data_IF_362318841514
#
_entry.id   IF_362318841514
#
_cell.length_a   1.000
_cell.length_b   1.000
_cell.length_c   1.000
_cell.angle_alpha   90.00
_cell.angle_beta   90.00
_cell.angle_gamma   90.00
#
_symmetry.space_group_name_H-M   'P 1'
#
loop_
_entity.id
_entity.type
_entity.pdbx_description
1 polymer ?
#
# COMPACT_ATOMS: atom_id res chain seq x y z
N UNK A 1 38.53 15.55 -5.40
CA UNK A 1 37.80 14.60 -5.10
C UNK A 1 35.96 14.49 -5.77
N UNK A 2 35.84 14.27 -6.56
CA UNK A 2 34.46 14.34 -7.27
C UNK A 2 33.80 13.22 -6.29
N UNK A 3 32.83 13.97 -5.41
CA UNK A 3 31.66 12.94 -4.83
C UNK A 3 30.65 12.97 -6.04
N UNK A 4 30.71 11.46 -6.44
CA UNK A 4 29.61 11.00 -6.77
C UNK A 4 28.30 11.39 -6.57
N UNK A 5 27.69 12.05 -6.55
CA UNK A 5 26.18 12.59 -5.90
C UNK A 5 25.71 11.33 -6.71
N UNK A 6 24.98 10.39 -6.60
CA UNK A 6 23.98 9.13 -7.18
C UNK A 6 22.83 9.85 -6.92
N UNK A 7 22.32 10.88 -7.87
CA UNK A 7 20.97 11.24 -7.99
C UNK A 7 19.78 10.13 -8.20
N UNK A 8 19.36 9.73 -7.15
CA UNK A 8 18.65 8.36 -7.04
C UNK A 8 17.38 9.27 -7.30
N UNK A 9 16.71 9.34 -8.22
CA UNK A 9 15.91 10.31 -8.37
C UNK A 9 14.80 9.66 -7.31
N UNK A 10 13.87 9.89 -6.43
CA UNK A 10 13.22 9.60 -5.28
C UNK A 10 11.93 9.69 -6.57
N UNK A 11 11.32 8.83 -5.93
CA UNK A 11 9.58 8.47 -6.40
C UNK A 11 8.80 9.36 -5.71
N UNK A 12 8.22 10.23 -6.49
CA UNK A 12 7.32 11.02 -5.99
C UNK A 12 5.56 10.29 -6.00
N UNK A 13 4.91 10.45 -4.93
CA UNK A 13 3.45 10.11 -4.87
C UNK A 13 2.81 11.49 -5.15
N UNK A 14 2.14 11.93 -6.27
CA UNK A 14 1.15 12.77 -5.88
C UNK A 14 0.24 12.74 -5.49
N UNK A 15 -0.41 13.00 -4.83
CA UNK A 15 -1.91 13.39 -3.84
C UNK A 15 -2.47 14.43 -4.16
N UNK A 16 -3.19 13.92 -5.65
CA UNK A 16 -4.24 14.65 -6.29
C UNK A 16 -5.19 13.57 -6.80
N UNK A 17 -5.01 12.24 -7.10
CA UNK A 17 -5.83 11.24 -7.25
C UNK A 17 -5.67 9.97 -6.61
N UNK A 18 -6.58 9.24 -6.20
CA UNK A 18 -6.23 7.59 -5.61
C UNK A 18 -6.24 6.94 -7.27
N UNK A 19 -4.31 6.82 -7.17
CA UNK A 19 -3.76 5.82 -7.87
C UNK A 19 -3.25 4.70 -6.46
N UNK A 20 -2.88 3.09 -7.41
CA UNK A 20 -2.48 2.36 -6.73
C UNK A 20 -0.55 2.63 -7.36
N UNK A 21 0.02 1.75 -6.31
CA UNK A 21 1.31 1.64 -6.07
C UNK A 21 2.14 1.29 -7.72
N UNK A 22 1.06 0.21 -8.35
CA UNK A 22 1.71 -0.82 -9.88
C UNK A 22 0.86 0.75 -10.92
N UNK A 23 0.31 1.52 -11.14
CA UNK A 23 -0.25 2.86 -11.60
C UNK A 23 0.50 3.74 -11.85
N UNK A 24 1.64 4.31 -10.33
CA UNK A 24 2.48 5.04 -10.13
C UNK A 24 3.77 4.94 -11.00
N UNK A 25 4.30 3.05 -10.52
CA UNK A 25 5.02 2.86 -11.22
C UNK A 25 5.09 2.73 -12.37
N UNK A 26 4.43 2.43 -13.31
CA UNK A 26 4.27 2.14 -14.67
C UNK A 26 4.06 3.77 -15.51
N UNK A 27 3.46 4.55 -14.92
CA UNK A 27 3.17 6.13 -16.11
C UNK A 27 5.08 6.52 -15.32
N UNK A 28 5.67 5.92 -14.49
CA UNK A 28 7.63 6.49 -14.94
C UNK A 28 8.32 6.01 -15.51
N UNK A 29 7.44 4.53 -15.81
CA UNK A 29 8.42 3.32 -16.70
C UNK A 29 8.87 2.73 -15.68
N UNK A 30 8.83 2.19 -14.69
CA UNK A 30 9.11 1.32 -13.32
C UNK A 30 8.29 -0.11 -13.52
N UNK A 31 8.35 -0.90 -13.50
CA UNK A 31 7.77 -2.11 -14.01
C UNK A 31 8.09 -2.44 -12.38
N UNK A 32 6.40 -2.98 -12.57
CA UNK A 32 5.95 -2.68 -10.45
C UNK A 32 5.39 -4.61 -10.31
N UNK A 33 6.03 -5.19 -8.88
CA UNK A 33 6.03 -6.51 -8.90
C UNK A 33 5.60 -6.68 -7.58
N UNK A 34 5.42 -7.51 -6.87
CA UNK A 34 5.21 -7.70 -4.99
C UNK A 34 6.08 -9.15 -5.02
N UNK A 35 6.67 -9.40 -4.01
CA UNK A 35 6.79 -10.39 -3.30
C UNK A 35 5.95 -10.28 -2.06
N UNK A 36 5.24 -11.74 -2.30
CA UNK A 36 4.07 -12.02 -0.72
C UNK A 36 4.97 -12.35 0.54
N UNK A 37 4.78 -11.70 1.83
CA UNK A 37 5.10 -12.47 2.96
C UNK A 37 3.92 -12.91 3.42
N UNK A 38 2.93 -12.75 3.04
CA UNK A 38 2.21 -13.60 4.47
C UNK A 38 0.50 -13.43 3.29
N UNK A 39 -0.64 -14.09 3.20
CA UNK A 39 -1.93 -13.83 3.01
C UNK A 39 -2.87 -14.84 4.22
N UNK A 40 -3.43 -13.96 4.84
CA UNK A 40 -4.06 -14.93 6.12
C UNK A 40 -5.77 -14.44 5.84
N UNK A 41 -6.48 -15.14 6.26
CA UNK A 41 -7.94 -15.06 6.85
C UNK A 41 -8.27 -15.03 7.71
N UNK A 42 -8.54 -14.08 9.21
CA UNK A 42 -8.57 -13.95 10.16
C UNK A 42 -9.55 -12.74 10.52
N UNK A 43 -10.40 -12.72 11.98
CA UNK A 43 -10.75 -11.74 12.49
C UNK A 43 -10.00 -10.26 12.56
N UNK A 44 -10.27 -9.24 12.98
CA UNK A 44 -9.03 -8.44 13.18
C UNK A 44 -9.44 -7.76 14.68
N UNK A 45 -8.71 -7.87 15.17
CA UNK A 45 -8.81 -7.33 16.86
C UNK A 45 -8.20 -5.89 17.28
N UNK A 46 -7.52 -5.27 16.54
CA UNK A 46 -7.17 -3.83 16.15
C UNK A 46 -8.32 -2.80 15.79
N UNK A 47 -8.82 -2.16 16.53
CA UNK A 47 -10.13 -1.44 16.83
C UNK A 47 -9.73 0.08 15.95
N UNK A 48 -8.80 0.40 15.54
CA UNK A 48 -8.55 1.70 14.68
C UNK A 48 -8.54 0.69 13.36
N UNK A 49 -8.32 -0.50 12.80
CA UNK A 49 -8.49 -0.89 11.39
C UNK A 49 -10.22 -1.43 11.37
N UNK A 50 -10.72 -1.87 12.63
CA UNK A 50 -12.37 -2.20 12.50
C UNK A 50 -13.21 -0.91 12.05
N UNK A 51 -12.48 0.20 13.19
CA UNK A 51 -13.37 1.16 12.97
C UNK A 51 -13.07 1.97 11.54
N UNK A 52 -12.31 1.91 10.72
CA UNK A 52 -11.72 2.48 9.50
C UNK A 52 -12.69 1.50 8.17
N UNK A 53 -11.97 0.41 8.56
CA UNK A 53 -13.42 -0.64 7.86
C UNK A 53 -14.80 -0.96 7.90
N UNK A 54 -15.32 -0.34 8.86
CA UNK A 54 -16.81 0.00 9.54
C UNK A 54 -17.25 -1.50 9.61
N UNK A 55 -16.13 -2.66 10.09
CA UNK A 55 -16.89 -3.72 9.85
C UNK A 55 -16.98 -4.52 11.65
N UNK A 56 -17.81 -5.18 11.40
CA UNK A 56 -17.89 -6.58 13.13
C UNK A 56 -16.73 -6.91 13.59
N UNK A 57 -16.88 -7.09 14.90
CA UNK A 57 -15.28 -7.94 15.41
C UNK A 57 -15.68 -9.60 15.02
N UNK A 58 -16.63 -10.56 14.58
CA UNK A 58 -16.58 -11.61 14.42
C UNK A 58 -16.03 -11.14 12.67
N UNK A 59 -16.28 -10.19 11.72
CA UNK A 59 -16.01 -10.10 10.23
C UNK A 59 -14.74 -10.60 10.09
N UNK A 60 -14.54 -11.42 9.16
CA UNK A 60 -13.01 -12.38 8.78
C UNK A 60 -12.37 -10.93 7.56
N UNK A 61 -11.16 -10.67 7.76
CA UNK A 61 -10.60 -9.93 6.71
C UNK A 61 -9.63 -11.12 6.08
N UNK A 62 -9.15 -10.60 4.68
CA UNK A 62 -8.07 -11.24 4.36
C UNK A 62 -6.58 -9.82 4.43
N UNK A 63 -5.67 -10.59 5.28
CA UNK A 63 -4.54 -9.85 5.69
C UNK A 63 -3.61 -9.75 4.88
N UNK A 64 -2.85 -9.33 3.88
CA UNK A 64 -2.16 -9.52 2.42
C UNK A 64 -0.70 -8.41 3.11
N UNK A 65 0.11 -9.22 3.28
CA UNK A 65 1.42 -8.42 3.61
C UNK A 65 2.44 -8.63 2.22
N UNK A 66 2.74 -7.92 1.90
CA UNK A 66 3.79 -7.68 0.44
C UNK A 66 5.05 -6.60 1.03
N UNK A 67 5.92 -7.26 -0.24
CA UNK A 67 6.90 -6.26 -0.30
C UNK A 67 6.61 -5.82 -1.61
N UNK A 68 6.54 -4.67 -1.90
CA UNK A 68 6.22 -4.30 -2.97
C UNK A 68 7.97 -3.53 -4.31
N UNK A 69 8.02 -3.77 -4.73
CA UNK A 69 9.03 -3.48 -6.03
C UNK A 69 9.14 -2.98 -6.68
N UNK A 70 9.81 -1.59 -7.20
CA UNK A 70 9.88 -1.40 -8.77
C UNK A 70 11.03 -2.04 -9.08
N UNK A 71 11.54 -2.44 -10.38
CA UNK A 71 12.35 -2.55 -11.45
C UNK A 71 13.15 -3.85 -10.88
N UNK A 72 12.47 -4.61 -9.58
CA UNK A 72 12.85 -5.70 -8.99
C UNK A 72 13.74 -5.70 -7.45
N UNK A 73 13.68 -4.40 -7.54
CA UNK A 73 13.96 -4.06 -5.83
C UNK A 73 12.66 -3.09 -4.57
N UNK A 74 13.04 -3.46 -3.77
CA UNK A 74 12.71 -3.37 -2.79
C UNK A 74 12.03 -1.81 -2.85
N UNK A 75 10.78 -1.53 -2.37
CA UNK A 75 10.36 -0.02 -2.41
C UNK A 75 9.48 0.49 -1.17
N UNK A 76 8.40 -0.45 -1.13
CA UNK A 76 7.62 -0.35 0.24
C UNK A 76 7.48 -1.83 0.55
N UNK A 77 6.94 -1.70 2.32
CA UNK A 77 6.28 -2.56 2.75
C UNK A 77 5.20 -2.48 2.95
N UNK A 78 4.08 -3.38 2.52
CA UNK A 78 2.34 -3.36 2.48
C UNK A 78 1.51 -3.96 3.45
N UNK A 79 0.80 -3.87 4.20
CA UNK A 79 -0.12 -4.21 5.01
C UNK A 79 -1.57 -3.77 4.49
N UNK A 80 -2.43 -4.88 3.70
CA UNK A 80 -3.82 -4.72 3.01
C UNK A 80 -4.46 -5.36 4.14
N UNK A 81 -5.62 -4.51 4.60
CA UNK A 81 -7.14 -5.46 5.02
C UNK A 81 -8.40 -5.90 4.48
N UNK A 82 -8.65 -6.54 3.69
CA UNK A 82 -9.36 -6.14 2.81
C UNK A 82 -10.83 -7.48 3.49
N UNK A 83 -11.99 -7.01 3.68
CA UNK A 83 -12.99 -7.77 4.29
C UNK A 83 -13.64 -8.51 3.02
N UNK A 84 -13.98 -10.14 3.87
CA UNK A 84 -13.79 -11.39 2.76
C UNK A 84 -15.50 -11.23 2.47
N UNK A 85 -16.09 -10.50 2.85
CA UNK A 85 -17.93 -10.19 2.22
C UNK A 85 -17.81 -9.53 1.13
N UNK A 86 -16.93 -8.19 0.76
CA UNK A 86 -16.53 -7.60 -0.29
C UNK A 86 -15.97 -8.44 -1.39
N UNK A 87 -14.57 -8.83 -1.20
CA UNK A 87 -13.92 -10.14 -2.01
C UNK A 87 -13.62 -11.18 -1.76
N UNK A 88 -15.04 -11.90 -1.51
CA UNK A 88 -14.65 -13.47 -1.18
C UNK A 88 -13.73 -14.30 -2.36
N UNK A 89 -13.08 -15.54 -1.79
CA UNK A 89 -11.88 -15.79 -2.64
C UNK A 89 -11.09 -15.24 -3.36
N UNK A 90 -10.51 -13.76 -3.18
CA UNK A 90 -9.46 -12.89 -3.58
C UNK A 90 -8.15 -13.84 -3.67
N UNK A 91 -7.64 -14.20 -2.73
CA UNK A 91 -6.61 -14.84 -2.75
C UNK A 91 -6.28 -15.63 -4.21
N UNK A 92 -7.13 -16.54 -4.84
CA UNK A 92 -7.20 -17.01 -6.21
C UNK A 92 -6.64 -16.11 -7.18
N UNK A 93 -6.89 -14.55 -7.24
CA UNK A 93 -6.60 -13.65 -8.00
C UNK A 93 -5.53 -13.13 -7.72
N UNK A 94 -4.09 -13.54 -6.46
CA UNK A 94 -3.25 -12.85 -6.22
C UNK A 94 -2.29 -13.28 -6.61
N UNK A 95 -1.42 -12.69 -7.53
CA UNK A 95 0.00 -12.99 -8.47
C UNK A 95 1.31 -11.98 -7.91
N UNK A 96 2.46 -12.10 -8.28
CA UNK A 96 3.68 -11.17 -8.21
C UNK A 96 3.61 -9.98 -8.67
N UNK A 97 2.41 -10.30 -9.10
CA UNK A 97 1.86 -8.65 -10.60
C UNK A 97 0.86 -8.11 -10.26
N UNK A 98 -0.49 -8.53 -9.58
CA UNK A 98 -1.27 -8.21 -8.92
C UNK A 98 -1.09 -6.70 -8.60
N UNK A 99 -1.78 -5.94 -9.14
CA UNK A 99 -2.47 -4.74 -8.37
C UNK A 99 -4.07 -4.95 -7.63
N UNK A 100 -3.82 -4.93 -6.46
CA UNK A 100 -5.14 -4.61 -5.80
C UNK A 100 -6.49 -3.58 -6.23
N UNK A 101 -6.36 -2.83 -6.68
CA UNK A 101 -6.94 -1.98 -7.49
C UNK A 101 -7.37 -2.49 -8.95
N UNK A 102 -6.66 -3.04 -9.64
CA UNK A 102 -7.30 -3.71 -11.13
C UNK A 102 -8.18 -4.82 -10.41
N UNK A 103 -7.58 -5.92 -9.58
CA UNK A 103 -8.44 -7.19 -8.66
C UNK A 103 -10.23 -6.93 -8.84
N UNK A 104 -10.08 -4.94 -7.87
CA UNK A 104 -11.78 -4.92 -7.23
C UNK A 104 -12.12 -4.52 -8.47
N UNK A 105 -11.26 -3.55 -9.53
CA UNK A 105 -12.52 -3.26 -10.61
C UNK A 105 -12.89 -3.96 -12.10
N UNK A 106 -11.60 -5.31 -12.21
CA UNK A 106 -12.14 -6.14 -13.02
C UNK A 106 -12.74 -7.60 -12.49
N UNK A 107 -12.53 -7.93 -11.13
CA UNK A 107 -12.73 -8.88 -10.78
C UNK A 107 -14.24 -8.90 -9.82
N UNK A 108 -14.15 -8.12 -9.27
CA UNK A 108 -15.23 -7.20 -8.66
C UNK A 108 -16.23 -6.59 -9.41
N UNK A 109 -15.83 -5.91 -10.08
CA UNK A 109 -16.68 -4.49 -11.12
C UNK A 109 -17.01 -3.46 -9.83
N UNK A 110 -16.30 -3.28 -9.17
CA UNK A 110 -15.91 -2.33 -7.85
C UNK A 110 -15.52 -1.11 -8.73
N UNK A 111 -16.59 0.23 -8.65
CA UNK A 111 -16.34 1.49 -8.44
C UNK A 111 -15.06 2.60 -7.74
N UNK A 112 -14.05 2.09 -7.27
CA UNK A 112 -13.35 3.44 -6.37
C UNK A 112 -13.90 4.48 -6.47
N UNK A 113 -14.32 5.06 -5.05
CA UNK A 113 -14.86 6.26 -4.65
C UNK A 113 -13.29 7.30 -4.80
N UNK A 114 -13.03 7.58 -3.19
CA UNK A 114 -12.47 7.81 -2.56
C UNK A 114 -11.20 7.58 -1.44
N UNK A 115 -10.34 8.46 -1.32
CA UNK A 115 -9.53 7.65 -0.03
C UNK A 115 -8.86 8.41 1.01
N UNK A 116 -9.15 8.20 1.90
CA UNK A 116 -8.22 8.48 2.99
C UNK A 116 -7.15 8.84 3.64
N UNK A 117 -5.97 9.61 3.52
CA UNK A 117 -4.63 9.27 3.81
C UNK A 117 -4.53 10.24 4.56
N UNK A 118 -3.37 9.27 5.73
CA UNK A 118 -2.86 9.92 7.02
C UNK A 118 -1.10 9.13 6.78
N UNK A 119 -0.29 10.64 6.70
CA UNK A 119 1.29 10.32 6.15
C UNK A 119 1.90 10.48 8.19
N UNK A 120 2.97 10.03 8.30
CA UNK A 120 3.58 9.65 9.09
C UNK A 120 5.39 9.79 9.01
N UNK A 121 6.12 10.31 9.68
CA UNK A 121 7.55 9.87 9.55
C UNK A 121 7.48 8.29 10.71
N UNK A 122 7.97 7.29 10.24
CA UNK A 122 8.16 6.33 10.94
C UNK A 122 9.88 5.73 10.97
N UNK A 123 10.44 4.98 12.35
CA UNK A 123 11.45 3.71 12.20
C UNK A 123 10.26 2.87 12.69
N UNK A 124 10.81 1.94 11.72
CA UNK A 124 9.84 0.58 11.21
C UNK A 124 10.34 -0.11 11.92
N UNK A 125 9.77 -1.62 12.50
CA UNK A 125 10.62 -2.56 13.00
C UNK A 125 11.26 -3.27 12.43
N UNK A 126 12.38 -4.19 13.04
CA UNK A 126 13.45 -4.80 12.68
C UNK A 126 13.38 -6.14 11.33
N UNK A 127 11.66 -6.21 11.87
CA UNK A 127 11.61 -6.83 10.67
C UNK A 127 11.14 -5.98 8.98
N UNK A 128 10.29 -5.24 9.25
CA UNK A 128 10.33 -4.43 8.18
C UNK A 128 11.21 -3.68 7.56
N UNK A 129 12.68 -3.96 8.33
CA UNK A 129 13.73 -3.23 8.16
C UNK A 129 14.75 -4.02 7.52
N UNK A 130 14.31 -5.48 7.77
CA UNK A 130 15.11 -6.45 7.53
C UNK A 130 14.80 -6.82 5.59
N UNK A 131 13.15 -6.83 5.69
CA UNK A 131 12.38 -7.11 4.55
C UNK A 131 12.62 -5.82 3.40
N UNK A 132 12.85 -4.88 4.00
CA UNK A 132 13.18 -3.62 2.90
C UNK A 132 14.84 -3.17 2.35
N UNK A 133 15.73 -3.79 3.29
CA UNK A 133 17.23 -3.84 3.10
C UNK A 133 17.61 -2.84 3.52
N UNK A 134 16.81 -1.94 4.89
CA UNK A 134 17.05 -1.17 5.44
C UNK A 134 18.08 -0.61 6.62
N UNK A 135 18.91 0.01 6.63
CA UNK A 135 19.79 0.38 7.72
C UNK A 135 19.35 0.58 9.05
N UNK A 136 19.48 0.16 10.56
CA UNK A 136 19.03 0.26 11.72
C UNK A 136 18.13 1.95 11.79
N UNK A 137 19.18 2.60 11.35
CA UNK A 137 18.41 4.41 11.16
C UNK A 137 17.51 4.91 10.44
N UNK A 138 17.53 4.17 9.06
CA UNK A 138 16.71 4.53 8.12
C UNK A 138 14.93 4.68 8.15
N UNK A 139 15.30 5.95 8.08
CA UNK A 139 13.63 6.21 8.25
C UNK A 139 12.30 5.76 7.33
N UNK A 140 11.13 5.54 7.22
CA UNK A 140 10.39 5.51 6.13
C UNK A 140 9.38 6.51 6.70
N UNK A 141 8.17 6.79 5.24
CA UNK A 141 6.99 7.32 5.07
C UNK A 141 6.32 6.23 5.39
N UNK A 142 5.36 6.26 6.99
CA UNK A 142 4.44 5.53 6.91
C UNK A 142 3.07 6.06 6.43
N UNK A 143 2.10 5.30 5.32
CA UNK A 143 1.13 6.01 5.36
C UNK A 143 0.13 4.76 5.33
N UNK A 144 -1.20 5.57 6.07
CA UNK A 144 -2.12 4.63 5.87
C UNK A 144 -3.16 5.05 5.22
N UNK A 145 -4.22 4.43 4.33
CA UNK A 145 -5.15 4.67 3.55
C UNK A 145 -6.09 3.57 3.52
N UNK A 146 -7.59 4.59 3.80
CA UNK A 146 -9.07 3.90 3.60
C UNK A 146 -9.72 4.09 2.32
N UNK A 147 -9.32 3.10 1.52
CA UNK A 147 -10.18 3.21 0.10
C UNK A 147 -11.28 3.04 0.18
N UNK A 148 -12.62 4.04 -0.14
CA UNK A 148 -13.80 3.73 -0.53
C UNK A 148 -14.51 3.59 -1.69
N UNK A 149 -15.46 2.73 -1.86
CA UNK A 149 -16.11 2.31 -2.95
C UNK A 149 -17.07 4.13 -3.18
N UNK A 150 -17.56 4.25 -4.51
CA UNK A 150 -18.53 5.35 -4.73
C UNK A 150 -19.72 5.30 -3.86
N UNK A 151 -20.26 4.62 -3.55
CA UNK A 151 -21.36 4.46 -2.43
C UNK A 151 -20.87 4.55 -0.66
N UNK A 152 -19.86 5.34 -0.82
CA UNK A 152 -19.08 5.18 0.65
C UNK A 152 -18.47 3.66 1.33
N UNK A 153 -19.41 3.23 1.03
CA UNK A 153 -18.37 1.57 1.79
C UNK A 153 -17.08 1.31 1.86
N UNK A 154 -16.70 1.39 2.55
CA UNK A 154 -15.14 0.85 2.90
C UNK A 154 -14.26 -0.36 2.22
N UNK A 155 -13.74 -0.37 1.29
CA UNK A 155 -13.26 -1.17 1.15
C UNK A 155 -11.86 -2.33 1.22
N UNK A 156 -10.92 -1.57 1.20
CA UNK A 156 -9.93 -1.54 2.54
C UNK A 156 -9.20 -0.52 2.82
N UNK A 157 -8.22 -1.28 4.15
CA UNK A 157 -7.37 -0.10 5.11
C UNK A 157 -6.22 -1.35 4.26
N UNK A 158 -5.15 -0.37 4.01
CA UNK A 158 -3.55 -0.14 3.57
C UNK A 158 -2.67 0.38 4.50
N UNK A 159 -1.93 -0.12 5.98
CA UNK A 159 -0.33 0.24 6.21
C UNK A 159 0.24 0.11 4.83
N UNK A 160 1.33 0.97 4.79
CA UNK A 160 2.49 1.08 3.84
C UNK A 160 3.39 2.02 4.02
N UNK A 161 4.83 1.07 4.15
CA UNK A 161 5.64 1.91 4.85
C UNK A 161 6.85 2.07 3.67
N UNK A 162 6.52 3.35 3.00
CA UNK A 162 7.77 3.68 1.99
C UNK A 162 9.38 4.20 2.33
N UNK A 163 10.22 3.20 1.53
CA UNK A 163 11.92 3.54 2.38
C UNK A 163 12.12 4.81 1.74
N UNK A 164 12.05 5.90 2.67
CA UNK A 164 12.34 7.35 2.69
C UNK A 164 13.42 8.12 1.70
N UNK A 165 14.21 7.12 1.76
CA UNK A 165 15.56 7.76 0.74
C UNK A 165 15.11 7.52 -0.92
N UNK A 166 13.77 6.95 -0.73
CA UNK A 166 13.35 6.55 -2.69
C UNK A 166 12.03 7.45 -2.76
N UNK A 167 11.26 7.71 -1.81
CA UNK A 167 10.02 8.06 -1.80
C UNK A 167 9.77 9.82 -1.44
N UNK A 168 8.95 10.41 -1.87
CA UNK A 168 8.23 11.78 -1.24
C UNK A 168 6.99 12.07 -1.54
N UNK A 169 6.46 12.13 -0.99
CA UNK A 169 4.32 12.95 -1.37
C UNK A 169 4.81 14.27 -1.66
N UNK A 170 3.82 14.76 -2.61
CA UNK A 170 3.81 16.46 -2.87
C UNK A 170 2.06 16.18 -3.32
N UNK A 171 2.01 17.46 -2.73
CA UNK A 171 0.37 18.10 -3.39
C UNK A 171 0.51 19.23 -3.89
N UNK A 172 -0.58 19.54 -4.91
CA UNK A 172 -0.69 20.96 -5.13
C UNK A 172 -2.17 21.61 -4.63
N UNK A 173 -2.05 22.56 -3.16
CA UNK A 173 -3.21 22.99 -2.80
C UNK A 173 -3.74 23.60 -3.23
N UNK A 174 -5.25 24.25 -3.82
CA UNK A 174 -5.99 25.42 -4.11
C UNK A 174 -5.65 26.43 -3.05
N UNK A 175 -6.16 27.30 -2.71
CA UNK A 175 -6.20 28.48 -2.20
C UNK A 175 -7.77 29.06 -2.52
#
# INVERSE_FOLDING_TARGET
RQMCIRDSKKSNYVLSSLESFSEQMRKRGIEPSSEFVSIELNTISNKHIINELEIGKEEKCYKITRIRKGDGEPMAYEIAYVPQKLCPDMQKYLDDRSSLYEIYETVYHYKLGNGKIRLEADLPSSMIQESLRLNHDSPVLKMECTTRLEDETPLYFVECYYIGEKYFFSAILPR
#
